data_IF_878444786742
#
_entry.id   IF_878444786742
#
_cell.length_a   1.000
_cell.length_b   1.000
_cell.length_c   1.000
_cell.angle_alpha   90.00
_cell.angle_beta   90.00
_cell.angle_gamma   90.00
#
_symmetry.space_group_name_H-M   'P 1'
#
loop_
_entity.id
_entity.type
_entity.pdbx_description
1 polymer ?
#
# COMPACT_ATOMS: atom_id res chain seq x y z
N UNK A 1 -8.16 23.52 20.23
CA UNK A 1 -8.89 22.53 20.80
C UNK A 1 -8.91 20.95 19.94
N UNK A 2 -8.77 20.09 20.50
CA UNK A 2 -8.85 18.84 19.70
C UNK A 2 -10.31 18.28 19.54
N UNK A 3 -11.03 18.38 18.58
CA UNK A 3 -11.88 17.22 18.15
C UNK A 3 -12.02 15.62 18.07
N UNK A 4 -12.88 15.64 19.52
CA UNK A 4 -12.78 14.34 19.58
C UNK A 4 -13.32 13.44 18.09
N UNK A 5 -12.43 12.00 18.16
CA UNK A 5 -12.90 11.43 17.09
C UNK A 5 -14.39 11.33 16.97
N UNK A 6 -15.13 10.81 16.20
CA UNK A 6 -16.16 10.70 16.34
C UNK A 6 -16.49 8.75 16.16
N UNK A 7 -17.75 8.70 16.38
CA UNK A 7 -17.82 7.13 16.64
C UNK A 7 -18.17 6.80 15.84
N UNK A 8 -18.65 7.33 14.41
CA UNK A 8 -18.63 6.80 13.26
C UNK A 8 -17.20 5.94 12.70
N UNK A 9 -16.52 7.83 12.72
CA UNK A 9 -14.82 7.81 12.22
C UNK A 9 -14.17 6.07 13.52
N UNK A 10 -14.34 6.36 13.92
CA UNK A 10 -13.86 5.01 15.22
C UNK A 10 -14.17 3.73 14.54
N UNK A 11 -15.92 3.76 14.52
CA UNK A 11 -16.29 2.72 13.38
C UNK A 11 -15.43 1.94 12.29
N UNK A 12 -15.36 3.39 11.90
CA UNK A 12 -14.10 3.23 10.25
C UNK A 12 -12.93 2.66 10.27
N UNK A 13 -12.11 2.72 11.31
CA UNK A 13 -10.79 2.87 11.36
C UNK A 13 -11.02 1.09 12.28
N UNK A 14 -11.72 1.00 12.64
CA UNK A 14 -11.52 -0.65 13.71
C UNK A 14 -12.42 -1.32 12.52
N UNK A 15 -12.73 -0.83 11.19
CA UNK A 15 -13.41 -2.07 10.38
C UNK A 15 -12.25 -1.84 9.50
N UNK A 16 -11.44 -1.31 9.51
CA UNK A 16 -10.30 -1.04 8.38
C UNK A 16 -9.51 -1.82 8.95
N UNK A 17 -9.01 -1.59 10.42
CA UNK A 17 -7.93 -2.64 11.41
C UNK A 17 -8.55 -3.92 10.57
N UNK A 18 -9.91 -4.41 11.21
CA UNK A 18 -10.49 -5.34 11.02
C UNK A 18 -9.96 -6.50 9.85
N UNK A 19 -10.39 -5.27 8.62
CA UNK A 19 -10.58 -5.91 7.32
C UNK A 19 -8.56 -6.33 7.23
N UNK A 20 -7.88 -5.56 7.68
CA UNK A 20 -6.42 -6.08 7.12
C UNK A 20 -6.53 -6.99 8.06
N UNK A 21 -6.38 -7.49 9.59
CA UNK A 21 -6.57 -8.42 10.35
C UNK A 21 -6.77 -9.66 9.92
N UNK A 22 -8.19 -9.57 9.02
CA UNK A 22 -8.69 -10.88 8.73
C UNK A 22 -8.29 -11.29 7.59
N UNK A 23 -7.07 -10.64 6.94
CA UNK A 23 -6.22 -10.97 5.38
C UNK A 23 -5.57 -12.05 6.05
N UNK A 24 -4.94 -13.08 5.64
CA UNK A 24 -4.08 -14.11 5.80
C UNK A 24 -2.37 -12.70 5.02
N UNK A 25 -1.73 -13.33 6.36
CA UNK A 25 -0.10 -12.83 5.83
C UNK A 25 0.17 -13.90 4.70
N UNK A 26 -0.13 -13.24 3.49
CA UNK A 26 0.54 -14.08 2.09
C UNK A 26 1.96 -14.03 1.92
N UNK A 27 2.53 -14.38 1.61
CA UNK A 27 3.66 -15.33 0.43
C UNK A 27 3.89 -13.88 0.04
N UNK A 28 3.67 -12.34 0.67
CA UNK A 28 3.83 -11.43 -0.67
C UNK A 28 4.78 -11.05 -1.68
N UNK A 29 5.75 -11.95 -1.38
CA UNK A 29 7.13 -12.20 -2.05
C UNK A 29 7.03 -13.27 -3.13
N UNK A 30 6.26 -14.05 -3.17
CA UNK A 30 5.70 -15.43 -3.93
C UNK A 30 4.74 -14.59 -4.54
N UNK A 31 3.35 -14.17 -4.11
CA UNK A 31 2.80 -13.13 -4.98
C UNK A 31 3.12 -12.05 -6.06
N UNK A 32 4.01 -11.48 -5.72
CA UNK A 32 4.82 -10.10 -6.52
C UNK A 32 5.50 -11.02 -7.40
N UNK A 33 6.21 -11.92 -7.09
CA UNK A 33 7.11 -12.68 -8.37
C UNK A 33 6.29 -13.23 -9.11
N UNK A 34 5.38 -14.27 -8.98
CA UNK A 34 4.17 -14.70 -9.75
C UNK A 34 3.40 -13.31 -10.79
N UNK A 35 3.07 -12.42 -10.17
CA UNK A 35 3.16 -11.06 -10.99
C UNK A 35 4.05 -10.71 -11.96
N UNK A 36 5.37 -10.36 -11.37
CA UNK A 36 6.37 -9.92 -11.99
C UNK A 36 6.71 -10.90 -13.12
N UNK A 37 6.59 -12.34 -12.82
CA UNK A 37 6.46 -13.56 -14.39
C UNK A 37 5.24 -13.25 -15.21
N UNK A 38 4.29 -12.96 -15.02
CA UNK A 38 3.04 -13.05 -15.37
C UNK A 38 2.84 -11.29 -16.73
N UNK A 39 3.36 -10.57 -16.14
CA UNK A 39 3.64 -9.40 -16.33
C UNK A 39 5.20 -9.40 -17.77
N UNK A 40 5.92 -10.04 -16.98
CA UNK A 40 7.61 -10.62 -18.02
C UNK A 40 7.16 -11.55 -19.62
N UNK A 41 5.70 -12.14 -19.18
CA UNK A 41 5.58 -13.42 -19.86
C UNK A 41 4.71 -12.40 -20.82
N UNK A 42 3.84 -11.82 -20.46
CA UNK A 42 2.36 -10.60 -21.27
C UNK A 42 3.56 -9.69 -22.35
N UNK A 43 4.76 -9.03 -22.25
CA UNK A 43 5.36 -7.82 -21.82
C UNK A 43 6.69 -9.31 -23.47
N UNK A 44 6.78 -10.13 -23.24
CA UNK A 44 7.34 -11.39 -24.00
C UNK A 44 6.60 -11.62 -25.27
N UNK A 45 5.82 -12.05 -25.05
CA UNK A 45 4.73 -12.28 -26.16
C UNK A 45 4.13 -10.84 -26.76
N UNK A 46 4.04 -9.58 -26.31
CA UNK A 46 4.33 -8.67 -27.43
C UNK A 46 5.13 -8.44 -27.90
N UNK A 47 6.49 -8.45 -27.60
CA UNK A 47 7.92 -8.28 -28.54
C UNK A 47 7.56 -9.03 -29.39
N UNK A 48 7.85 -10.68 -29.11
CA UNK A 48 7.57 -11.87 -30.01
C UNK A 48 6.42 -11.52 -31.01
N UNK A 49 5.48 -10.87 -31.16
CA UNK A 49 4.24 -10.20 -31.95
C UNK A 49 5.01 -9.32 -32.78
N UNK A 50 5.36 -8.41 -31.97
CA UNK A 50 6.33 -6.65 -32.85
C UNK A 50 7.19 -7.04 -33.83
N UNK A 51 8.17 -8.17 -33.34
CA UNK A 51 9.16 -8.69 -33.83
C UNK A 51 9.46 -10.05 -34.91
N UNK A 52 8.12 -10.66 -35.21
CA UNK A 52 7.84 -11.93 -35.81
C UNK A 52 7.64 -11.35 -37.47
N UNK A 53 8.32 -11.63 -38.33
CA UNK A 53 8.38 -11.37 -39.96
C UNK A 53 7.04 -11.46 -40.67
N UNK A 54 6.25 -12.12 -39.82
CA UNK A 54 4.97 -12.70 -40.55
C UNK A 54 3.71 -11.28 -40.71
N UNK A 55 4.57 -10.19 -40.69
CA UNK A 55 3.60 -9.08 -41.04
C UNK A 55 2.52 -8.88 -41.88
N UNK A 56 1.63 -9.69 -41.84
CA UNK A 56 0.72 -9.15 -42.53
C UNK A 56 -0.73 -9.85 -42.14
N UNK A 57 -1.29 -8.97 -40.84
CA UNK A 57 -2.67 -8.62 -40.84
C UNK A 57 -3.15 -7.63 -39.78
N UNK A 58 -4.38 -6.47 -39.79
CA UNK A 58 -4.88 -5.53 -39.71
C UNK A 58 -5.24 -5.83 -38.27
N UNK A 59 -4.44 -6.76 -37.32
CA UNK A 59 -5.09 -7.54 -35.83
C UNK A 59 -4.67 -5.86 -34.88
N UNK A 60 -5.50 -5.23 -34.40
CA UNK A 60 -5.47 -4.21 -33.68
C UNK A 60 -5.52 -5.44 -32.24
N UNK A 61 -4.39 -5.20 -31.87
CA UNK A 61 -4.37 -5.54 -30.70
C UNK A 61 -4.10 -4.50 -29.86
N UNK A 62 -5.22 -4.44 -28.62
CA UNK A 62 -4.28 -3.32 -27.40
C UNK A 62 -3.90 -2.85 -27.74
N UNK A 63 -3.16 -1.30 -27.41
CA UNK A 63 -2.20 -1.08 -27.08
C UNK A 63 -1.58 -1.69 -26.01
N UNK A 64 -0.13 -1.67 -25.66
CA UNK A 64 0.55 -2.68 -24.70
C UNK A 64 -0.32 -2.33 -23.68
N UNK A 65 -0.84 -3.39 -22.53
CA UNK A 65 -1.31 -2.87 -21.31
C UNK A 65 -0.08 -2.31 -20.33
N UNK A 66 -0.11 -1.02 -20.77
CA UNK A 66 -0.03 0.13 -20.22
C UNK A 66 -1.25 -0.48 -19.46
N UNK A 67 -1.27 -0.88 -18.46
CA UNK A 67 -2.94 -0.88 -17.41
C UNK A 67 -3.00 0.61 -17.21
N UNK A 68 -4.09 0.81 -18.14
CA UNK A 68 -4.71 2.18 -18.06
C UNK A 68 -5.32 2.02 -16.72
N UNK A 69 -4.81 2.90 -15.67
CA UNK A 69 -4.77 3.39 -14.38
C UNK A 69 -6.16 3.64 -14.33
N UNK A 70 -7.12 3.74 -14.96
CA UNK A 70 -8.37 4.13 -14.91
C UNK A 70 -9.47 3.12 -14.22
N UNK A 71 -8.57 2.21 -13.14
CA UNK A 71 -8.88 1.93 -12.02
C UNK A 71 -8.23 2.14 -10.97
N UNK A 72 -7.16 2.78 -11.09
CA UNK A 72 -6.50 3.02 -9.68
C UNK A 72 -6.93 3.72 -8.98
N UNK A 73 -7.46 3.69 -7.62
CA UNK A 73 -8.22 4.48 -7.01
C UNK A 73 -7.14 5.58 -6.26
N UNK A 74 -5.81 5.38 -6.72
CA UNK A 74 -5.01 6.97 -6.50
C UNK A 74 -4.68 7.79 -7.95
N UNK A 75 -5.28 7.10 -8.82
CA UNK A 75 -4.77 7.84 -10.14
C UNK A 75 -5.15 9.46 -9.97
N UNK A 76 -5.55 10.10 -8.69
CA UNK A 76 -5.86 11.30 -8.01
C UNK A 76 -4.79 11.86 -8.08
N UNK A 77 -3.57 11.00 -7.55
CA UNK A 77 -2.02 11.37 -7.24
C UNK A 77 -1.36 11.78 -8.26
N UNK A 78 -1.78 11.25 -9.63
CA UNK A 78 -1.13 11.64 -10.64
C UNK A 78 -1.10 13.00 -11.50
N UNK A 79 -2.31 13.50 -10.94
CA UNK A 79 -2.64 15.16 -11.10
C UNK A 79 -1.97 16.11 -10.76
N UNK A 80 -1.71 16.72 -11.94
CA UNK A 80 -0.73 18.37 -11.38
C UNK A 80 -1.26 19.04 -9.54
N UNK A 81 -2.32 18.60 -9.42
CA UNK A 81 -3.29 19.44 -8.73
C UNK A 81 -3.03 18.56 -6.84
N UNK A 82 -2.70 16.96 -7.55
CA UNK A 82 -2.62 15.90 -6.26
C UNK A 82 -2.52 16.55 -4.86
N UNK A 83 -1.41 17.76 -4.95
CA UNK A 83 -0.64 17.99 -3.80
C UNK A 83 -1.45 18.83 -3.11
N UNK A 84 -1.99 19.91 -3.59
CA UNK A 84 -3.13 20.62 -3.20
C UNK A 84 -4.16 20.15 -2.68
N UNK A 85 -4.84 19.34 -3.39
CA UNK A 85 -5.53 18.55 -2.93
C UNK A 85 -5.44 17.52 -1.59
N UNK A 86 -4.35 17.09 -1.50
CA UNK A 86 -3.77 15.93 -0.27
C UNK A 86 -3.35 16.94 0.62
N UNK A 87 -3.27 18.58 1.02
CA UNK A 87 -3.35 19.50 1.76
C UNK A 87 -4.42 19.93 2.06
N UNK A 88 -5.09 19.95 1.44
CA UNK A 88 -6.80 20.02 2.26
C UNK A 88 -7.51 18.99 2.37
N UNK A 89 -7.40 17.66 2.24
CA UNK A 89 -7.75 16.59 3.04
C UNK A 89 -6.67 16.26 4.20
N UNK A 90 -6.06 16.65 4.54
CA UNK A 90 -4.47 15.75 5.56
C UNK A 90 -5.01 16.26 6.81
N UNK A 91 -6.06 16.75 7.47
CA UNK A 91 -7.44 17.11 8.60
C UNK A 91 -7.83 16.07 8.47
N UNK A 92 -8.37 15.16 7.63
CA UNK A 92 -10.00 14.70 7.32
C UNK A 92 -9.92 13.11 7.66
N UNK A 93 -10.06 12.77 8.83
CA UNK A 93 -9.70 11.29 8.93
C UNK A 93 -10.31 10.13 8.16
N UNK A 94 -11.71 10.69 8.27
CA UNK A 94 -12.03 10.01 6.91
C UNK A 94 -11.91 9.93 5.32
N UNK A 95 -11.71 10.92 4.98
CA UNK A 95 -10.64 10.42 3.59
C UNK A 95 -9.53 10.26 3.71
N UNK A 96 -8.67 9.75 4.85
CA UNK A 96 -7.11 9.35 4.72
C UNK A 96 -7.59 7.50 5.32
N UNK A 97 -8.89 7.15 5.64
CA UNK A 97 -9.25 6.27 6.08
C UNK A 97 -9.30 5.53 4.64
N UNK A 98 -10.20 6.21 3.63
CA UNK A 98 -10.68 5.70 2.40
C UNK A 98 -9.67 5.50 1.80
N UNK A 99 -8.40 6.27 1.45
CA UNK A 99 -7.38 6.50 1.08
C UNK A 99 -6.36 4.87 1.17
N UNK A 100 -6.22 4.69 2.85
CA UNK A 100 -5.51 3.51 3.16
C UNK A 100 -6.21 2.02 2.92
N UNK A 101 -7.78 2.05 2.64
CA UNK A 101 -8.98 1.00 2.68
C UNK A 101 -8.23 0.90 1.18
N UNK A 102 -8.49 1.77 0.30
CA UNK A 102 -8.50 1.65 -1.34
C UNK A 102 -7.17 0.86 -1.85
N UNK A 103 -5.63 1.58 -1.11
CA UNK A 103 -4.87 1.43 -0.78
C UNK A 103 -3.96 -0.42 -0.91
N UNK A 104 -5.08 -0.24 0.87
CA UNK A 104 -4.84 -1.70 0.80
C UNK A 104 -5.38 -3.03 -0.05
N UNK A 105 -6.68 -2.61 -0.11
CA UNK A 105 -7.36 -3.27 -1.06
C UNK A 105 -6.58 -3.86 -2.15
N UNK A 106 -6.00 -2.41 -3.32
CA UNK A 106 -5.56 -2.73 -4.12
C UNK A 106 -3.97 -3.59 -3.89
N UNK A 107 -3.51 -3.66 -3.22
CA UNK A 107 -2.17 -4.05 -2.41
C UNK A 107 -2.60 -6.04 -2.34
N UNK A 108 -3.86 -6.22 -1.35
CA UNK A 108 -4.60 -7.76 -1.52
C UNK A 108 -4.73 -8.41 -2.60
N UNK A 109 -4.88 -7.69 -3.92
CA UNK A 109 -5.17 -8.01 -5.40
C UNK A 109 -3.99 -8.34 -5.90
N UNK A 110 -3.41 -7.35 -6.20
CA UNK A 110 -2.10 -7.08 -7.05
C UNK A 110 -0.80 -7.21 -6.53
N UNK A 111 -0.57 -7.57 -5.18
CA UNK A 111 0.51 -7.30 -4.25
C UNK A 111 1.54 -6.55 -4.82
N UNK A 112 1.32 -5.46 -5.21
CA UNK A 112 2.31 -4.47 -5.42
C UNK A 112 2.57 -3.71 -4.31
N UNK A 113 4.09 -3.82 -4.33
CA UNK A 113 4.47 -2.65 -3.78
C UNK A 113 5.36 -1.22 -4.36
N UNK A 114 4.71 0.12 -3.55
CA UNK A 114 4.88 0.13 -2.14
C UNK A 114 3.95 0.10 -1.59
N UNK A 115 3.49 -0.26 -0.08
CA UNK A 115 2.16 -0.49 0.27
C UNK A 115 1.41 0.85 0.68
N UNK A 116 0.22 0.68 1.39
CA UNK A 116 -0.37 1.89 1.03
C UNK A 116 -0.02 2.88 1.64
N UNK A 117 -0.97 4.54 0.72
CA UNK A 117 -0.45 5.57 1.13
C UNK A 117 -1.01 6.44 2.15
N UNK A 118 -0.21 7.16 2.68
CA UNK A 118 -0.56 8.06 4.07
C UNK A 118 -1.55 7.33 5.44
N UNK A 119 -0.69 6.24 5.73
CA UNK A 119 -1.02 5.72 6.87
C UNK A 119 -0.03 6.70 8.39
N UNK A 120 0.62 7.22 7.83
CA UNK A 120 1.38 8.15 9.01
C UNK A 120 0.13 9.02 9.18
N UNK A 121 -0.71 9.58 8.43
CA UNK A 121 -1.06 10.70 8.78
C UNK A 121 -2.45 10.88 10.05
N UNK A 122 -2.88 9.20 9.49
CA UNK A 122 -4.28 8.83 10.31
C UNK A 122 -3.78 8.51 11.95
N UNK A 123 -2.13 8.37 12.31
CA UNK A 123 -1.59 8.07 13.04
C UNK A 123 -1.50 9.79 13.74
N UNK A 124 -1.06 10.84 12.93
CA UNK A 124 -1.08 11.89 13.26
C UNK A 124 -2.55 12.62 13.77
N UNK A 125 -3.21 12.38 13.40
CA UNK A 125 -4.72 12.73 13.29
C UNK A 125 -5.23 12.24 15.04
N UNK A 126 -5.23 11.06 14.93
CA UNK A 126 -5.36 10.31 15.98
C UNK A 126 -4.87 10.06 17.58
N UNK A 127 -3.05 11.34 17.52
CA UNK A 127 -2.75 11.51 18.23
C UNK A 127 -2.75 12.68 18.87
N UNK A 128 -3.22 14.02 17.96
CA UNK A 128 -4.20 14.76 18.44
C UNK A 128 -5.02 14.71 19.03
N UNK A 129 -6.08 14.36 18.52
CA UNK A 129 -7.15 13.64 18.85
C UNK A 129 -7.23 12.90 20.81
N UNK A 130 -5.75 12.62 21.17
CA UNK A 130 -5.77 12.02 21.91
C UNK A 130 -6.53 10.32 22.12
N UNK A 131 -6.27 9.79 21.23
CA UNK A 131 -7.11 8.43 20.56
C UNK A 131 -6.14 7.25 20.59
N UNK A 132 -4.93 6.93 21.41
CA UNK A 132 -4.05 6.29 21.85
C UNK A 132 -4.68 4.52 21.32
N UNK A 133 -5.65 4.10 21.89
CA UNK A 133 -5.93 2.80 21.70
C UNK A 133 -6.24 2.58 20.25
N UNK A 134 -7.19 3.36 19.48
CA UNK A 134 -7.58 3.66 18.15
C UNK A 134 -6.24 3.21 17.28
N UNK A 135 -5.19 4.36 17.56
CA UNK A 135 -3.92 4.34 17.30
C UNK A 135 -3.00 2.99 17.06
N UNK A 136 -2.90 2.21 18.37
CA UNK A 136 -2.52 1.14 18.17
C UNK A 136 -2.82 0.09 17.84
N UNK A 137 -4.41 -0.29 17.40
CA UNK A 137 -4.89 -1.08 16.88
C UNK A 137 -4.85 -0.92 15.12
N UNK A 138 -5.10 0.26 15.36
CA UNK A 138 -4.72 0.80 13.32
C UNK A 138 -2.70 -0.05 13.48
N UNK A 139 -1.96 0.82 14.14
CA UNK A 139 -0.89 0.46 13.82
C UNK A 139 -0.40 -1.11 14.10
N UNK A 140 -0.89 -1.59 14.75
CA UNK A 140 -0.95 -3.44 14.81
C UNK A 140 -1.26 -4.29 13.90
N UNK A 141 -2.50 -3.78 13.26
CA UNK A 141 -2.94 -4.17 11.95
C UNK A 141 -1.85 -4.07 10.73
N UNK A 142 -1.33 -2.67 10.81
CA UNK A 142 -0.56 -2.23 9.33
C UNK A 142 1.14 -2.53 9.75
N UNK A 143 1.44 -3.14 10.66
CA UNK A 143 2.90 -3.31 11.11
C UNK A 143 2.69 -5.19 11.25
N UNK A 144 1.46 -5.97 10.95
CA UNK A 144 1.59 -7.16 10.90
C UNK A 144 1.85 -7.45 9.18
N UNK A 145 1.33 -6.34 8.12
CA UNK A 145 1.41 -6.67 6.84
C UNK A 145 2.51 -6.10 6.76
N UNK A 146 3.01 -4.71 6.72
CA UNK A 146 3.91 -3.75 6.28
C UNK A 146 5.12 -3.57 7.01
N UNK A 147 5.13 -3.96 8.20
CA UNK A 147 5.98 -3.86 9.29
C UNK A 147 7.39 -3.98 9.16
N UNK A 148 7.91 -5.12 7.88
CA UNK A 148 8.85 -5.61 7.37
C UNK A 148 9.93 -4.65 6.50
N UNK A 149 8.63 -3.46 5.95
CA UNK A 149 9.10 -2.48 4.74
C UNK A 149 9.93 -1.39 5.34
N UNK A 150 9.61 -1.45 6.95
CA UNK A 150 10.38 0.09 7.70
C UNK A 150 11.47 0.63 7.38
N UNK A 151 12.20 -0.44 6.94
CA UNK A 151 13.34 0.40 6.77
C UNK A 151 14.12 0.52 5.28
N UNK A 152 13.39 -0.04 4.26
CA UNK A 152 13.91 -0.19 2.86
C UNK A 152 13.37 0.92 1.87
N UNK A 153 12.24 0.91 2.89
CA UNK A 153 10.82 2.04 1.37
C UNK A 153 10.61 3.20 2.00
N UNK A 154 11.00 4.02 2.88
CA UNK A 154 11.45 5.27 3.37
C UNK A 154 11.36 5.94 4.49
N UNK A 155 11.53 6.68 5.00
CA UNK A 155 11.88 7.56 6.87
C UNK A 155 10.49 7.31 7.16
N UNK A 156 9.19 7.29 6.40
CA UNK A 156 7.68 7.52 6.86
C UNK A 156 6.98 6.38 7.54
N UNK A 157 7.83 5.11 6.62
CA UNK A 157 7.15 3.70 7.43
C UNK A 157 8.26 3.38 8.41
N UNK A 158 9.65 3.50 8.58
CA UNK A 158 10.09 3.50 9.66
C UNK A 158 9.58 4.32 11.16
N UNK A 159 9.24 5.62 11.09
CA UNK A 159 8.33 6.45 11.75
C UNK A 159 6.90 5.32 12.05
N UNK A 160 6.84 4.63 11.21
CA UNK A 160 5.18 4.20 11.90
C UNK A 160 5.55 2.69 13.06
N UNK A 161 6.73 2.39 12.20
CA UNK A 161 6.99 0.90 13.22
C UNK A 161 7.79 1.54 14.24
N UNK A 162 8.42 2.35 14.61
CA UNK A 162 8.75 3.14 15.34
C UNK A 162 7.98 3.63 16.47
N UNK A 163 6.68 4.31 15.89
CA UNK A 163 5.31 4.96 16.71
C UNK A 163 4.89 3.59 17.24
N UNK A 164 4.45 2.69 16.63
CA UNK A 164 4.09 1.55 17.20
C UNK A 164 4.39 1.06 18.35
N UNK A 165 6.33 0.51 17.84
CA UNK A 165 7.26 0.00 19.16
C UNK A 165 6.65 0.79 20.56
N UNK A 166 7.02 1.84 20.17
CA UNK A 166 6.28 3.11 21.23
C UNK A 166 4.97 2.79 21.80
N UNK A 167 4.02 2.45 21.61
CA UNK A 167 2.64 2.14 22.39
C UNK A 167 2.54 0.46 22.55
N UNK A 168 3.91 -0.15 22.89
CA UNK A 168 3.56 -1.55 23.06
C UNK A 168 3.11 -2.63 21.75
N UNK A 169 3.12 -1.93 20.75
CA UNK A 169 2.41 -2.87 20.16
C UNK A 169 3.79 -3.82 19.37
N UNK A 170 3.32 -5.00 19.16
CA UNK A 170 4.58 -6.11 18.95
C UNK A 170 4.80 -5.97 17.18
N UNK A 171 5.62 -5.82 16.79
CA UNK A 171 5.80 -5.75 14.88
C UNK A 171 7.04 -7.01 14.91
N UNK A 172 6.20 -7.91 13.74
CA UNK A 172 6.96 -8.68 13.64
C UNK A 172 8.89 -8.32 13.37
N UNK A 173 9.86 -8.87 13.95
CA UNK A 173 11.06 -8.64 13.38
C UNK A 173 11.43 -8.24 12.22
N UNK A 174 11.76 -7.49 11.53
CA UNK A 174 12.38 -7.48 9.86
C UNK A 174 13.39 -8.48 9.33
N UNK A 175 14.22 -8.92 10.65
CA UNK A 175 14.65 -10.12 10.59
C UNK A 175 14.28 -11.71 10.29
N UNK A 176 13.56 -11.48 10.68
CA UNK A 176 12.82 -12.75 10.42
C UNK A 176 11.79 -12.80 8.96
N UNK A 177 11.13 -11.67 8.90
CA UNK A 177 10.69 -11.59 7.62
C UNK A 177 12.06 -11.72 6.56
N UNK A 178 12.79 -11.11 6.92
CA UNK A 178 14.31 -10.87 5.90
C UNK A 178 14.69 -12.32 5.76
N UNK A 179 14.82 -13.28 6.92
CA UNK A 179 15.41 -14.32 6.67
C UNK A 179 14.41 -15.49 5.52
N UNK A 180 13.60 -15.19 5.67
CA UNK A 180 12.33 -15.64 4.15
C UNK A 180 12.45 -15.33 2.65
N UNK A 181 13.03 -13.82 3.15
CA UNK A 181 13.01 -12.83 1.73
C UNK A 181 14.50 -12.10 1.84
N UNK A 182 15.07 -12.37 1.41
CA UNK A 182 16.46 -11.57 0.88
C UNK A 182 16.19 -10.44 -0.28
N UNK A 183 15.80 -9.39 0.54
CA UNK A 183 15.59 -8.30 -0.85
C UNK A 183 17.06 -8.09 -1.12
N UNK A 184 17.56 -8.77 -1.92
CA UNK A 184 19.07 -8.38 -2.90
C UNK A 184 18.89 -6.99 -2.99
N UNK A 185 19.43 -6.26 -2.26
CA UNK A 185 19.68 -4.74 -3.09
C UNK A 185 20.43 -4.69 -4.58
N UNK A 186 19.81 -4.50 -5.78
CA UNK A 186 20.46 -4.43 -7.16
C UNK A 186 21.70 -3.28 -6.58
N UNK A 187 22.52 -4.29 -7.01
CA UNK A 187 23.70 -4.08 -6.61
C UNK A 187 23.80 -3.34 -8.34
N UNK A 188 24.65 -1.65 -8.07
CA UNK A 188 24.99 -0.88 -8.65
C UNK A 188 25.62 -1.39 -10.29
#
# INVERSE_FOLDING_TARGET
MGTAVDATLATELSLLSALMLAHPIVDHWALWQEHQKKRDEERQKYFDHIFSEEGTEEETWPDPILVEDTADPLAFLKKPDALEMLHSIENYLSAQISIVEKSFSRYVVTGDLPAPHYPFRICVILRKSKESDLEMSFLAAWCRHFGWIGRDSGARYADLVSRAKKLGVVVPDSDRALASHPLKRPTP
#
